data_IF_120559918577
#
_entry.id   IF_120559918577
#
_cell.length_a   1.000
_cell.length_b   1.000
_cell.length_c   1.000
_cell.angle_alpha   90.00
_cell.angle_beta   90.00
_cell.angle_gamma   90.00
#
_symmetry.space_group_name_H-M   'P 1'
#
loop_
_entity.id
_entity.type
_entity.pdbx_description
1 polymer ?
#
# COMPACT_ATOMS: atom_id res chain seq x y z
N UNK A 1 -44.33 2.06 -34.40
CA UNK A 1 -43.09 1.55 -34.69
C UNK A 1 -42.21 2.52 -33.47
N UNK A 2 -42.27 2.62 -32.34
CA UNK A 2 -41.54 3.44 -31.66
C UNK A 2 -41.30 3.45 -30.28
N UNK A 3 -41.13 1.84 -30.20
CA UNK A 3 -40.90 1.34 -28.34
C UNK A 3 -39.68 0.52 -28.40
N UNK A 4 -38.43 0.40 -29.27
CA UNK A 4 -37.74 -0.09 -28.93
C UNK A 4 -36.02 0.53 -29.12
N UNK A 5 -36.03 1.49 -28.53
CA UNK A 5 -35.36 2.42 -28.11
C UNK A 5 -34.28 2.86 -26.98
N UNK A 6 -35.08 2.50 -26.14
CA UNK A 6 -34.92 2.88 -24.77
C UNK A 6 -34.06 2.12 -23.95
N UNK A 7 -33.15 0.66 -24.02
CA UNK A 7 -32.76 -0.63 -23.29
C UNK A 7 -31.34 -0.61 -23.64
N UNK A 8 -30.70 0.09 -23.80
CA UNK A 8 -29.04 -0.06 -24.26
C UNK A 8 -28.16 0.95 -23.70
N UNK A 9 -28.48 1.56 -22.63
CA UNK A 9 -27.44 2.52 -21.71
C UNK A 9 -27.35 1.72 -20.03
N UNK A 10 -27.31 0.42 -20.11
CA UNK A 10 -26.90 -0.06 -18.94
C UNK A 10 -25.22 -0.54 -18.74
N UNK A 11 -24.81 -0.41 -17.99
CA UNK A 11 -23.54 -1.54 -17.41
C UNK A 11 -22.49 -1.09 -17.93
N UNK A 12 -21.60 -0.24 -17.58
CA UNK A 12 -20.02 0.12 -18.10
C UNK A 12 -19.81 0.80 -16.76
N UNK A 13 -20.26 0.60 -15.57
CA UNK A 13 -19.68 1.01 -14.17
C UNK A 13 -18.34 -0.40 -14.38
N UNK A 14 -17.41 -0.05 -15.36
CA UNK A 14 -16.14 -0.64 -14.77
C UNK A 14 -15.48 -0.04 -13.65
N UNK A 15 -15.98 -0.78 -12.64
CA UNK A 15 -15.42 -0.08 -11.46
C UNK A 15 -13.89 0.19 -11.86
N UNK A 16 -13.02 0.79 -11.52
CA UNK A 16 -11.42 0.66 -11.74
C UNK A 16 -11.05 0.16 -10.26
N UNK A 17 -11.01 -1.35 -10.41
CA UNK A 17 -10.22 -2.17 -9.47
C UNK A 17 -8.85 -2.09 -9.35
N UNK A 18 -8.58 -1.39 -8.29
CA UNK A 18 -6.64 -1.24 -7.45
C UNK A 18 -6.44 -2.92 -7.56
N UNK A 19 -5.28 -2.81 -8.28
CA UNK A 19 -4.68 -4.18 -8.80
C UNK A 19 -3.80 -4.69 -7.28
N UNK A 20 -4.76 -5.63 -6.72
CA UNK A 20 -4.01 -5.93 -5.34
C UNK A 20 -3.40 -7.45 -5.43
N UNK A 21 -2.29 -7.73 -5.06
CA UNK A 21 -1.93 -8.89 -5.07
C UNK A 21 -0.85 -9.49 -3.96
N UNK A 22 -1.04 -10.88 -3.82
CA UNK A 22 0.35 -11.29 -3.15
C UNK A 22 0.55 -12.86 -3.88
N UNK A 23 1.60 -12.90 -3.65
CA UNK A 23 2.55 -14.23 -4.33
C UNK A 23 3.53 -15.38 -3.21
N UNK A 24 2.85 -15.91 -2.93
CA UNK A 24 3.48 -17.16 -1.96
C UNK A 24 4.72 -17.47 -2.04
N UNK A 25 6.15 -17.33 -1.53
CA UNK A 25 7.27 -17.94 -1.91
C UNK A 25 7.78 -18.59 -0.94
N UNK A 26 7.25 -18.84 0.31
CA UNK A 26 8.19 -19.73 0.91
C UNK A 26 7.31 -20.27 2.57
N UNK A 27 6.81 -21.39 2.67
CA UNK A 27 6.70 -21.48 4.06
C UNK A 27 7.23 -23.01 4.39
N UNK A 28 7.71 -22.60 5.32
CA UNK A 28 9.02 -23.55 5.84
C UNK A 28 8.50 -24.80 7.05
N UNK A 29 7.53 -24.57 7.36
CA UNK A 29 6.58 -25.85 8.61
C UNK A 29 5.51 -25.64 8.33
N UNK A 30 4.83 -26.99 7.80
CA UNK A 30 3.40 -27.17 7.98
C UNK A 30 3.27 -28.25 9.49
N UNK A 31 3.84 -27.95 10.41
CA UNK A 31 3.65 -28.37 11.75
C UNK A 31 2.67 -27.11 12.40
N UNK A 32 1.63 -27.99 12.76
CA UNK A 32 0.91 -26.86 13.93
C UNK A 32 1.46 -25.39 14.48
N UNK A 33 2.52 -24.78 14.75
CA UNK A 33 2.96 -24.24 15.69
C UNK A 33 2.15 -23.69 16.99
N UNK A 34 3.10 -23.55 18.18
CA UNK A 34 1.96 -23.05 19.21
C UNK A 34 1.55 -21.25 19.05
N UNK A 35 0.42 -21.44 20.01
CA UNK A 35 -0.36 -19.61 19.50
C UNK A 35 1.26 -18.63 20.08
N UNK A 36 1.50 -17.91 19.28
CA UNK A 36 2.14 -16.54 19.90
C UNK A 36 1.13 -16.15 20.88
N UNK A 37 2.37 -15.28 21.64
CA UNK A 37 2.09 -14.68 22.91
C UNK A 37 1.76 -13.20 22.58
N UNK A 38 1.93 -12.59 21.08
CA UNK A 38 2.72 -11.51 20.39
C UNK A 38 3.29 -11.50 19.23
N UNK A 39 2.95 -10.64 18.51
CA UNK A 39 3.52 -10.38 17.00
C UNK A 39 3.89 -8.95 17.10
N UNK A 40 5.64 -8.95 16.99
CA UNK A 40 6.49 -8.01 17.15
C UNK A 40 6.56 -7.12 15.53
N UNK A 41 5.87 -5.97 15.10
CA UNK A 41 6.15 -5.56 13.29
C UNK A 41 7.43 -4.42 13.88
N UNK A 42 8.02 -4.87 12.24
CA UNK A 42 9.47 -4.23 12.82
C UNK A 42 9.23 -3.33 11.49
N UNK A 43 9.83 -1.89 11.39
CA UNK A 43 9.99 -1.20 10.19
C UNK A 43 10.20 -2.25 9.04
N UNK A 44 10.14 -1.79 7.75
CA UNK A 44 10.17 -2.56 6.70
C UNK A 44 11.22 -1.32 6.19
N UNK A 45 12.20 -2.30 5.74
CA UNK A 45 13.42 -1.34 4.99
C UNK A 45 12.97 -0.80 4.17
N UNK A 46 13.35 -0.13 3.40
CA UNK A 46 13.76 0.96 2.32
C UNK A 46 14.74 1.46 1.78
N UNK A 47 15.39 0.31 0.61
CA UNK A 47 16.23 1.33 -0.53
C UNK A 47 16.52 2.42 -0.97
N UNK A 48 16.95 3.34 -1.21
CA UNK A 48 16.89 4.66 -2.17
C UNK A 48 16.24 4.74 -3.33
N UNK A 49 17.41 3.35 -3.91
CA UNK A 49 16.88 2.86 -5.33
C UNK A 49 15.88 1.91 -5.61
N UNK A 50 15.18 2.09 -4.61
CA UNK A 50 13.41 1.22 -4.42
C UNK A 50 12.81 2.28 -4.66
N UNK A 51 12.99 3.75 -4.58
CA UNK A 51 11.88 4.47 -4.72
C UNK A 51 12.26 5.34 -6.00
N UNK A 52 10.80 5.39 -6.54
CA UNK A 52 10.96 6.50 -7.55
C UNK A 52 10.15 7.34 -7.55
N UNK A 53 10.53 8.66 -7.33
CA UNK A 53 9.42 10.13 -7.18
C UNK A 53 8.63 10.44 -8.39
N UNK A 54 7.87 11.07 -7.93
CA UNK A 54 6.89 11.37 -9.01
C UNK A 54 7.45 12.05 -9.86
N UNK A 55 7.44 11.94 -11.33
CA UNK A 55 7.39 12.29 -12.51
C UNK A 55 6.57 13.73 -12.95
N UNK A 56 7.04 14.06 -13.79
CA UNK A 56 6.19 15.27 -14.68
C UNK A 56 6.40 16.69 -14.03
N UNK A 57 5.00 17.52 -14.60
CA UNK A 57 4.87 18.76 -14.19
C UNK A 57 4.63 18.50 -12.61
N UNK A 58 4.17 17.99 -11.77
CA UNK A 58 4.06 17.39 -10.65
C UNK A 58 4.77 17.60 -9.69
N UNK A 59 6.02 16.66 -10.31
CA UNK A 59 7.28 16.54 -9.38
C UNK A 59 8.38 17.57 -9.67
N UNK A 60 8.29 18.44 -10.55
CA UNK A 60 9.03 19.62 -11.31
C UNK A 60 8.29 20.58 -9.97
N UNK A 61 6.40 20.97 -9.76
CA UNK A 61 6.07 21.64 -8.36
C UNK A 61 6.31 21.25 -7.09
N UNK A 62 6.82 20.09 -6.84
CA UNK A 62 7.00 19.56 -5.72
C UNK A 62 8.36 20.07 -5.09
N UNK A 63 9.45 19.71 -6.44
CA UNK A 63 10.66 20.40 -6.29
C UNK A 63 11.14 21.31 -6.54
N UNK A 64 10.17 22.40 -6.98
CA UNK A 64 10.29 24.11 -6.53
C UNK A 64 10.01 24.71 -5.61
N UNK A 65 8.51 23.89 -4.83
CA UNK A 65 8.25 23.76 -3.52
C UNK A 65 8.91 23.59 -2.18
N UNK A 66 9.56 22.83 -2.30
CA UNK A 66 10.48 22.45 -1.21
C UNK A 66 12.32 22.82 -1.79
N UNK A 67 12.76 23.59 -0.89
CA UNK A 67 14.52 23.81 -0.52
C UNK A 67 14.85 22.44 -0.07
N UNK A 68 14.59 21.64 -0.23
CA UNK A 68 14.88 20.19 -0.01
C UNK A 68 15.48 18.89 -0.78
N UNK A 69 16.45 18.40 -0.85
CA UNK A 69 16.76 17.60 -1.50
C UNK A 69 16.30 16.77 -1.76
N UNK A 70 16.79 15.62 -2.76
CA UNK A 70 16.39 14.92 -3.04
C UNK A 70 15.99 13.45 -2.63
N UNK A 71 16.82 13.22 -1.50
CA UNK A 71 17.57 12.47 -0.47
C UNK A 71 16.71 13.02 0.53
N UNK A 72 16.66 13.85 1.26
CA UNK A 72 15.24 14.56 2.43
C UNK A 72 14.09 13.86 1.94
N UNK A 73 13.50 14.43 0.64
CA UNK A 73 12.08 14.11 -0.07
C UNK A 73 12.22 12.16 0.19
N UNK A 74 12.78 11.67 -0.32
CA UNK A 74 12.99 10.22 0.06
C UNK A 74 13.03 9.66 1.19
N UNK A 75 13.75 10.38 1.88
CA UNK A 75 13.44 9.82 3.78
C UNK A 75 11.68 10.23 4.23
N UNK A 76 11.53 11.20 3.53
CA UNK A 76 10.33 11.89 4.38
C UNK A 76 9.04 10.63 4.08
N UNK A 77 8.34 10.15 2.33
CA UNK A 77 8.10 9.52 1.89
C UNK A 77 8.28 8.23 2.69
N UNK A 78 9.75 7.56 2.47
CA UNK A 78 9.68 6.49 3.04
C UNK A 78 9.05 6.33 4.40
N UNK A 79 9.06 7.38 5.30
CA UNK A 79 8.67 6.89 7.25
C UNK A 79 7.10 7.14 6.75
N UNK A 80 6.98 8.31 6.06
CA UNK A 80 5.26 7.90 5.79
C UNK A 80 4.92 6.61 5.69
N UNK A 81 5.17 5.97 4.12
CA UNK A 81 4.92 4.79 3.66
C UNK A 81 4.92 3.62 4.92
N UNK A 82 6.27 3.66 5.69
CA UNK A 82 6.61 2.90 6.49
C UNK A 82 5.50 2.80 7.81
N UNK A 83 5.40 4.12 8.50
CA UNK A 83 4.82 4.48 9.27
C UNK A 83 3.13 3.90 9.41
N UNK A 84 2.40 4.11 7.96
CA UNK A 84 0.96 3.82 7.63
C UNK A 84 1.00 2.03 7.54
N UNK A 85 1.65 1.71 7.02
CA UNK A 85 2.04 0.36 6.98
C UNK A 85 1.80 -0.20 8.32
N UNK A 86 2.93 0.10 9.32
CA UNK A 86 3.39 -0.43 10.74
C UNK A 86 1.51 0.00 11.22
N UNK A 87 1.21 1.02 11.16
CA UNK A 87 -0.14 1.28 12.04
C UNK A 87 -1.44 0.45 11.67
N UNK A 88 -1.48 0.16 10.19
CA UNK A 88 -2.63 -0.38 9.79
C UNK A 88 -2.48 -2.00 9.75
N UNK A 89 -1.45 -1.97 9.83
CA UNK A 89 -0.87 -3.58 10.20
C UNK A 89 -0.78 -4.14 11.32
N UNK A 90 -0.69 -3.43 12.57
CA UNK A 90 -1.37 -3.06 14.09
C UNK A 90 -2.59 -3.36 13.90
N UNK A 91 -3.76 -2.56 13.99
CA UNK A 91 -4.54 -2.64 13.86
C UNK A 91 -5.35 -3.60 13.33
N UNK A 92 -5.19 -4.23 12.19
CA UNK A 92 -5.74 -5.39 11.18
C UNK A 92 -5.42 -6.80 12.21
N UNK A 93 -4.25 -6.98 12.35
CA UNK A 93 -3.63 -8.22 13.60
C UNK A 93 -4.48 -7.93 14.89
N UNK A 94 -4.27 -6.65 15.42
CA UNK A 94 -5.19 -6.41 16.73
C UNK A 94 -6.38 -6.98 16.49
N UNK A 95 -7.17 -6.45 15.60
CA UNK A 95 -8.53 -7.26 15.31
C UNK A 95 -9.07 -8.71 15.09
N UNK A 96 -7.85 -9.46 14.56
CA UNK A 96 -7.87 -10.86 14.52
C UNK A 96 -7.91 -11.56 15.60
N UNK A 97 -7.58 -10.79 17.08
CA UNK A 97 -7.34 -11.70 18.43
C UNK A 97 -5.99 -11.73 19.24
N UNK A 98 -4.75 -10.87 17.85
CA UNK A 98 -3.50 -11.27 18.55
C UNK A 98 -3.02 -10.37 18.41
N UNK A 99 -2.34 -10.21 20.22
CA UNK A 99 -1.35 -8.52 20.28
C UNK A 99 -0.83 -8.44 19.17
N UNK A 100 -0.27 -7.53 18.59
CA UNK A 100 0.50 -6.45 17.77
C UNK A 100 0.80 -5.42 18.10
N UNK A 101 2.09 -5.07 18.40
CA UNK A 101 2.90 -4.21 18.81
C UNK A 101 4.22 -3.22 17.60
N UNK A 102 4.21 -2.51 17.42
CA UNK A 102 5.65 -2.04 16.67
C UNK A 102 6.75 -2.00 17.74
N UNK A 103 7.85 -2.76 17.16
CA UNK A 103 9.19 -2.53 17.88
C UNK A 103 10.28 -2.20 17.12
N UNK A 104 11.20 -1.33 17.86
CA UNK A 104 12.56 -1.35 16.50
C UNK A 104 13.28 -2.55 16.47
N UNK A 105 14.48 -1.92 15.49
CA UNK A 105 14.89 -2.88 14.58
C UNK A 105 15.79 -3.93 15.37
N UNK A 106 16.43 -3.25 16.53
CA UNK A 106 17.47 -4.12 17.44
C UNK A 106 16.68 -4.73 18.10
N UNK A 107 15.40 -4.53 18.84
CA UNK A 107 14.70 -5.32 19.58
C UNK A 107 14.53 -6.76 19.17
N UNK A 108 15.03 -8.17 19.90
CA UNK A 108 14.63 -9.24 19.66
C UNK A 108 13.86 -9.96 20.46
N UNK A 109 12.90 -10.66 19.91
CA UNK A 109 11.66 -11.16 20.10
C UNK A 109 12.35 -12.41 21.45
N UNK A 110 11.50 -12.88 22.22
CA UNK A 110 11.36 -13.62 23.00
C UNK A 110 10.67 -14.95 22.66
N UNK A 111 10.96 -16.03 23.48
CA UNK A 111 10.33 -17.23 22.90
C UNK A 111 8.66 -17.16 22.78
N UNK A 112 8.07 -17.98 21.78
CA UNK A 112 6.65 -17.57 21.12
C UNK A 112 6.62 -16.46 20.96
N UNK A 113 7.17 -15.26 20.36
CA UNK A 113 6.96 -14.25 19.36
C UNK A 113 7.57 -14.13 18.32
N UNK A 114 6.43 -13.81 17.82
CA UNK A 114 6.20 -13.69 16.13
C UNK A 114 7.39 -12.56 15.69
N UNK A 115 7.88 -12.04 14.61
CA UNK A 115 8.21 -10.91 14.25
C UNK A 115 7.51 -11.25 12.58
N UNK A 116 6.99 -9.65 12.12
CA UNK A 116 6.98 -9.81 11.17
C UNK A 116 7.22 -8.34 10.88
N UNK A 117 8.35 -8.22 9.72
CA UNK A 117 9.27 -7.65 8.89
C UNK A 117 8.98 -7.72 7.66
N UNK A 118 10.24 -6.53 7.21
CA UNK A 118 10.64 -6.93 5.20
C UNK A 118 10.77 -5.61 4.91
N UNK A 119 11.28 -6.07 3.62
CA UNK A 119 11.56 -4.34 2.78
C UNK A 119 10.59 -4.17 1.29
N UNK A 120 10.66 -3.51 1.14
CA UNK A 120 10.36 -2.16 0.08
C UNK A 120 11.30 -3.13 -1.51
N UNK A 121 10.56 -3.46 -2.33
CA UNK A 121 10.97 -3.47 -3.12
C UNK A 121 10.91 -2.31 -4.42
N UNK A 122 9.78 -1.84 -4.18
CA UNK A 122 9.52 -1.02 -4.91
C UNK A 122 8.52 0.38 -4.12
N UNK A 123 8.99 1.66 -4.18
CA UNK A 123 7.85 2.44 -4.32
C UNK A 123 7.71 3.47 -4.89
N UNK A 124 6.56 3.92 -6.08
CA UNK A 124 6.61 4.29 -7.12
C UNK A 124 5.16 5.23 -7.06
N UNK A 125 5.75 6.65 -7.00
CA UNK A 125 4.86 7.63 -6.83
C UNK A 125 4.22 8.18 -7.56
N UNK A 126 4.70 7.51 -9.07
CA UNK A 126 3.57 7.52 -10.55
C UNK A 126 3.65 9.51 -10.78
N UNK A 127 3.02 9.23 -11.74
CA UNK A 127 2.52 10.52 -12.22
C UNK A 127 0.87 11.11 -12.27
N UNK A 128 1.02 11.93 -11.04
CA UNK A 128 -0.35 12.31 -11.04
C UNK A 128 -0.84 12.97 -12.25
N UNK A 129 -0.37 14.12 -12.72
CA UNK A 129 -0.84 14.73 -13.74
C UNK A 129 -1.35 13.72 -15.26
N UNK A 130 -0.57 12.50 -15.80
CA UNK A 130 -0.72 11.54 -16.53
C UNK A 130 -1.94 10.76 -16.14
N UNK A 131 -2.05 10.46 -13.86
CA UNK A 131 -3.18 9.59 -13.69
C UNK A 131 -4.27 10.22 -14.53
N UNK A 132 -4.26 11.57 -13.99
CA UNK A 132 -5.22 12.23 -14.30
C UNK A 132 -6.00 12.42 -15.35
N UNK A 133 -5.76 13.36 -15.82
CA UNK A 133 -5.64 13.36 -17.59
C UNK A 133 -5.96 11.89 -18.54
N UNK A 134 -5.34 10.97 -18.41
CA UNK A 134 -5.15 9.83 -18.87
C UNK A 134 -6.22 8.90 -18.52
N UNK A 135 -5.76 8.94 -16.89
CA UNK A 135 -6.42 7.24 -16.65
C UNK A 135 -5.96 5.96 -17.08
N UNK A 136 -6.70 4.70 -16.94
CA UNK A 136 -6.91 3.78 -17.42
C UNK A 136 -4.99 2.96 -16.88
N UNK A 137 -4.60 3.52 -16.04
CA UNK A 137 -3.15 3.13 -15.52
C UNK A 137 -2.04 4.20 -15.99
N UNK A 138 -2.43 4.50 -16.78
CA UNK A 138 -1.28 5.48 -16.99
C UNK A 138 -0.71 6.73 -15.83
N UNK A 139 0.64 6.56 -15.67
CA UNK A 139 0.73 7.60 -14.28
C UNK A 139 0.30 6.47 -12.82
N UNK A 140 -0.16 5.71 -12.88
CA UNK A 140 0.16 4.81 -11.43
C UNK A 140 1.09 4.72 -10.48
N UNK A 141 0.66 5.11 -9.18
CA UNK A 141 1.41 4.45 -8.09
C UNK A 141 0.97 3.19 -7.78
N UNK A 142 2.66 2.74 -7.39
CA UNK A 142 2.37 1.22 -6.62
C UNK A 142 3.57 1.24 -5.58
N UNK A 143 3.13 0.14 -4.85
CA UNK A 143 3.89 0.01 -3.37
C UNK A 143 4.20 -1.91 -3.91
N UNK A 144 5.38 -2.04 -3.86
CA UNK A 144 5.68 -4.04 -4.03
C UNK A 144 6.58 -4.14 -2.63
N UNK A 145 6.33 -4.79 -2.18
CA UNK A 145 7.07 -5.50 -1.04
C UNK A 145 7.28 -6.90 -0.36
N UNK A 146 8.38 -6.95 -0.55
CA UNK A 146 8.63 -9.12 0.27
C UNK A 146 8.59 -8.82 1.72
N UNK A 147 7.50 -9.64 2.29
CA UNK A 147 7.27 -9.77 4.11
C UNK A 147 7.86 -10.78 4.49
N UNK A 148 8.36 -11.00 5.66
CA UNK A 148 9.04 -11.84 5.80
C UNK A 148 8.50 -12.19 7.60
N UNK A 149 8.13 -13.87 7.79
CA UNK A 149 7.39 -13.36 8.95
C UNK A 149 8.52 -14.72 9.21
N UNK A 150 9.03 -14.56 10.93
CA UNK A 150 9.76 -14.92 11.82
C UNK A 150 9.30 -15.14 13.28
N UNK A 151 10.11 -16.45 13.88
CA UNK A 151 9.44 -16.87 14.94
C UNK A 151 11.02 -17.25 15.72
N UNK A 152 10.78 -17.25 16.85
CA UNK A 152 11.80 -16.92 17.93
C UNK A 152 12.24 -18.77 18.47
N UNK A 153 12.93 -19.67 18.39
CA UNK A 153 13.01 -20.59 18.80
C UNK A 153 13.86 -20.91 19.61
N UNK A 154 14.38 -21.90 20.74
CA UNK A 154 15.28 -22.02 21.85
C UNK A 154 16.83 -22.38 20.81
N UNK A 155 16.51 -22.36 19.01
CA UNK A 155 17.71 -22.85 18.19
C UNK A 155 17.88 -21.37 17.73
N UNK A 156 17.49 -20.14 17.86
CA UNK A 156 17.58 -18.91 17.31
C UNK A 156 16.21 -18.46 16.48
N UNK A 157 16.24 -17.49 16.01
CA UNK A 157 15.18 -17.05 15.09
C UNK A 157 15.27 -17.72 13.96
N UNK A 158 13.57 -18.14 13.29
CA UNK A 158 13.47 -18.89 11.88
C UNK A 158 12.59 -18.04 10.86
N UNK A 159 12.82 -18.12 10.18
CA UNK A 159 11.68 -17.89 9.10
C UNK A 159 10.83 -19.15 8.76
N UNK A 160 9.34 -18.71 9.20
CA UNK A 160 8.15 -19.58 9.08
C UNK A 160 7.25 -19.40 7.33
N UNK A 161 7.48 -18.16 7.64
CA UNK A 161 6.67 -17.38 6.16
C UNK A 161 7.57 -16.80 5.24
N UNK A 162 7.13 -16.48 4.14
CA UNK A 162 7.51 -15.13 2.95
C UNK A 162 6.85 -15.22 1.71
N UNK A 163 6.03 -13.99 1.59
CA UNK A 163 5.86 -13.80 0.60
C UNK A 163 5.95 -12.02 -0.08
N UNK A 164 5.15 -12.03 -1.08
CA UNK A 164 5.22 -10.66 -1.86
C UNK A 164 4.12 -9.81 -1.83
N UNK A 165 3.52 -8.88 -2.00
CA UNK A 165 2.74 -8.21 -1.45
C UNK A 165 2.73 -6.83 -2.42
N UNK A 166 1.91 -6.87 -3.39
CA UNK A 166 1.21 -6.08 -4.10
C UNK A 166 0.49 -4.61 -4.02
N UNK A 167 0.27 -3.29 -4.46
CA UNK A 167 -0.50 -2.54 -3.96
C UNK A 167 -0.49 -1.90 -5.06
N UNK A 168 -1.50 -0.79 -5.93
CA UNK A 168 -1.41 -0.04 -7.07
C UNK A 168 -2.64 1.06 -6.58
N UNK A 169 -2.60 2.16 -7.59
CA UNK A 169 -3.97 3.01 -7.33
C UNK A 169 -5.21 2.97 -8.04
N UNK A 170 -4.64 1.59 -8.92
CA UNK A 170 -5.88 1.21 -9.79
C UNK A 170 -5.78 2.01 -11.41
N UNK A 171 -6.49 1.52 -12.25
CA UNK A 171 -7.27 1.56 -13.58
C UNK A 171 -8.37 2.38 -13.76
N UNK A 172 -8.42 3.83 -12.83
CA UNK A 172 -9.45 4.53 -13.40
C UNK A 172 -9.04 5.38 -14.43
N UNK A 173 -10.43 5.63 -15.00
CA UNK A 173 -10.50 6.72 -16.43
C UNK A 173 -10.21 7.93 -16.33
N UNK A 174 -8.96 8.70 -16.60
CA UNK A 174 -8.58 10.04 -17.15
C UNK A 174 -9.49 11.35 -17.19
N UNK A 175 -9.97 12.07 -16.95
CA UNK A 175 -10.75 13.07 -17.54
C UNK A 175 -11.04 13.11 -18.84
N UNK A 176 -9.73 12.99 -19.67
CA UNK A 176 -9.59 12.92 -21.31
C UNK A 176 -10.58 11.94 -21.85
N UNK A 177 -10.55 10.75 -21.31
CA UNK A 177 -11.25 9.56 -21.37
C UNK A 177 -12.88 9.49 -21.02
N UNK A 178 -13.42 10.33 -19.74
CA UNK A 178 -14.60 11.14 -19.63
C UNK A 178 -15.36 11.78 -19.68
N UNK A 179 -14.24 12.46 -20.81
CA UNK A 179 -15.09 13.98 -21.34
C UNK A 179 -15.66 14.92 -20.20
N UNK A 180 -16.48 15.68 -20.84
CA UNK A 180 -16.97 17.10 -19.93
C UNK A 180 -17.40 16.16 -18.90
N UNK A 181 -18.39 15.19 -18.92
CA UNK A 181 -19.26 14.74 -17.78
C UNK A 181 -18.76 14.26 -16.84
N UNK A 182 -17.35 13.46 -17.17
CA UNK A 182 -16.33 13.16 -15.97
C UNK A 182 -15.78 13.80 -15.21
N UNK A 183 -15.43 15.43 -15.95
CA UNK A 183 -14.73 16.25 -15.04
C UNK A 183 -15.42 16.94 -13.96
N UNK A 184 -16.83 16.93 -14.24
CA UNK A 184 -17.98 17.13 -13.39
C UNK A 184 -18.09 15.95 -12.36
N UNK A 185 -17.72 15.08 -12.57
CA UNK A 185 -17.57 13.77 -11.26
C UNK A 185 -16.25 13.44 -10.55
N UNK A 186 -15.37 14.05 -11.28
CA UNK A 186 -13.98 13.95 -10.69
C UNK A 186 -13.54 14.94 -10.07
N UNK A 187 -14.58 16.50 -10.70
CA UNK A 187 -14.22 17.62 -10.26
C UNK A 187 -14.31 18.07 -8.64
N UNK A 188 -15.44 16.86 -8.10
CA UNK A 188 -14.96 17.04 -6.60
C UNK A 188 -13.62 17.04 -5.86
N UNK A 189 -12.60 16.25 -6.29
CA UNK A 189 -11.42 15.39 -6.58
C UNK A 189 -10.41 16.87 -6.59
N UNK A 190 -10.59 17.24 -8.13
CA UNK A 190 -9.61 18.47 -9.23
C UNK A 190 -10.12 19.76 -8.96
N UNK A 191 -11.47 19.69 -8.19
CA UNK A 191 -11.49 21.62 -8.22
C UNK A 191 -11.01 21.82 -6.53
N UNK A 192 -10.27 20.74 -5.91
CA UNK A 192 -9.63 21.50 -4.26
C UNK A 192 -8.33 21.51 -4.86
N UNK A 193 -7.73 21.16 -6.01
CA UNK A 193 -6.65 21.26 -6.85
C UNK A 193 -5.98 22.71 -7.29
N UNK A 194 -7.42 23.62 -7.61
CA UNK A 194 -7.22 24.55 -8.26
C UNK A 194 -7.08 25.78 -7.07
N UNK A 195 -7.07 25.95 -6.14
CA UNK A 195 -7.34 26.96 -5.83
C UNK A 195 -6.61 27.42 -4.46
N UNK A 196 -5.58 25.95 -3.96
CA UNK A 196 -4.66 25.98 -3.39
C UNK A 196 -2.99 25.04 -3.92
N UNK A 197 -2.67 25.20 -4.73
CA UNK A 197 -1.88 24.10 -5.85
C UNK A 197 -0.54 23.66 -4.86
N UNK A 198 -0.36 24.62 -4.11
CA UNK A 198 1.04 24.49 -2.87
C UNK A 198 0.55 23.61 -1.94
N UNK A 199 -0.08 23.96 -0.80
CA UNK A 199 -0.98 22.99 0.10
C UNK A 199 -1.48 22.09 -0.22
N UNK A 200 -2.43 22.24 -1.33
CA UNK A 200 -3.29 20.64 -1.55
C UNK A 200 -2.71 19.83 -2.48
N UNK A 201 -2.09 20.36 -3.13
CA UNK A 201 -0.68 19.23 -3.94
C UNK A 201 -0.13 18.11 -2.96
N UNK A 202 0.76 18.83 -2.47
CA UNK A 202 1.48 17.90 -0.77
C UNK A 202 0.68 17.19 -0.37
N UNK A 203 -0.67 17.63 0.18
CA UNK A 203 -1.76 16.87 1.49
C UNK A 203 -2.25 16.13 0.55
N UNK A 204 -2.55 16.14 -1.11
CA UNK A 204 -3.09 14.88 -1.96
C UNK A 204 -2.07 14.09 -2.03
N UNK A 205 -0.92 14.46 -2.14
CA UNK A 205 -0.09 13.33 -2.64
C UNK A 205 0.19 12.08 -1.83
N UNK A 206 0.17 13.35 0.04
CA UNK A 206 0.45 12.17 1.10
C UNK A 206 -0.37 10.74 1.21
N UNK A 207 -1.54 11.89 1.12
CA UNK A 207 -2.63 11.07 1.08
C UNK A 207 -3.00 9.70 0.40
N UNK A 208 -2.04 9.89 -0.76
CA UNK A 208 -1.90 8.86 -1.93
C UNK A 208 -1.15 7.45 -1.45
N UNK A 209 -0.22 8.01 -1.04
CA UNK A 209 0.62 7.36 -0.68
C UNK A 209 0.68 6.34 0.74
N UNK A 210 -0.35 6.94 1.67
CA UNK A 210 -0.85 6.71 2.86
C UNK A 210 -1.93 5.56 2.50
N UNK A 211 -2.87 5.87 1.71
CA UNK A 211 -3.50 4.82 0.76
C UNK A 211 -3.20 3.69 0.25
N UNK A 212 -1.77 3.81 -0.39
CA UNK A 212 -1.75 2.70 -0.88
C UNK A 212 -1.08 1.67 -0.04
N UNK A 213 -0.08 2.43 1.20
CA UNK A 213 0.24 1.71 2.38
C UNK A 213 -0.71 0.75 3.38
N UNK A 214 -2.14 1.41 3.52
CA UNK A 214 -2.83 0.86 3.62
C UNK A 214 -3.34 -0.15 2.82
N UNK A 215 -3.56 -0.37 1.86
CA UNK A 215 -3.97 -1.51 0.50
C UNK A 215 -2.94 -2.27 0.81
N UNK A 216 -2.20 -2.18 0.68
CA UNK A 216 -0.93 -3.43 0.77
C UNK A 216 -0.78 -3.61 2.02
N UNK A 217 -1.17 -2.86 3.91
CA UNK A 217 -1.55 -4.22 4.74
C UNK A 217 -3.26 -4.43 4.94
N UNK A 218 -3.65 -4.57 3.89
CA UNK A 218 -4.72 -5.50 3.53
C UNK A 218 -4.14 -6.54 3.09
N UNK A 219 -3.85 -6.45 2.42
CA UNK A 219 -3.16 -7.86 1.81
C UNK A 219 -2.17 -8.40 2.43
N UNK A 220 -1.78 -7.56 3.55
CA UNK A 220 -0.52 -8.18 3.87
C UNK A 220 -1.35 -9.36 4.95
N UNK A 221 -2.40 -8.55 5.61
CA UNK A 221 -3.68 -9.03 6.92
C UNK A 221 -4.41 -10.25 6.40
N UNK A 222 -4.59 -10.55 5.22
CA UNK A 222 -5.13 -10.97 4.28
C UNK A 222 -4.42 -12.66 4.36
N UNK A 223 -3.07 -12.19 3.62
CA UNK A 223 -2.44 -13.36 3.99
C UNK A 223 -1.81 -14.10 5.06
N UNK A 224 -1.70 -12.81 6.07
CA UNK A 224 -1.26 -13.55 7.63
C UNK A 224 -2.44 -14.23 8.36
N UNK A 225 -3.56 -13.92 8.15
CA UNK A 225 -4.99 -14.47 8.77
C UNK A 225 -5.13 -15.84 7.72
N UNK A 226 -4.78 -15.93 6.65
CA UNK A 226 -5.10 -17.74 6.26
C UNK A 226 -4.29 -18.54 6.82
N UNK A 227 -2.76 -17.83 6.71
CA UNK A 227 -1.63 -18.35 8.07
C UNK A 227 -2.16 -18.78 9.19
N UNK A 228 -2.50 -17.81 9.82
CA UNK A 228 -2.70 -17.98 11.07
C UNK A 228 -4.14 -19.08 11.33
N UNK A 229 -5.12 -18.65 10.46
CA UNK A 229 -6.29 -20.07 10.66
C UNK A 229 -5.88 -21.40 10.45
N UNK A 230 -4.32 -21.45 8.88
CA UNK A 230 -3.58 -22.94 9.25
C UNK A 230 -3.31 -22.98 10.26
N UNK A 231 -3.00 -21.87 11.13
CA UNK A 231 -1.98 -22.73 12.44
C UNK A 231 -2.99 -22.94 13.72
N UNK A 232 -4.47 -22.71 13.10
CA UNK A 232 -4.96 -22.63 14.52
C UNK A 232 -4.63 -21.83 15.34
N UNK A 233 -4.43 -20.65 14.95
CA UNK A 233 -4.45 -19.41 16.03
C UNK A 233 -5.42 -18.39 15.96
N UNK A 234 -6.15 -18.44 15.10
CA UNK A 234 -7.80 -17.88 15.01
C UNK A 234 -8.50 -19.06 14.58
N UNK A 235 -9.83 -18.71 14.53
CA UNK A 235 -10.90 -19.00 13.54
C UNK A 235 -11.48 -19.15 12.59
#
# INVERSE_FOLDING_TARGET
MKRIMTLLIVSFLSVGCAKISTTHISQQDQTALPHPTRILIKDFRVDSDSIQMATGLYGKIKAGISDESPEITKQELSSEVIGALNKELIEKITALGITAVHVEQNQQPVQNEIIITGKFLKIDEGNVVRRNLIGLGAGQSSLDSKVIVLRATPQGIKEILSFSAHADSGNMPGAAVMGPAGVAAGAATAVVVGVNVAKGAATTYKSNSANQASALADKISEELQKYFQEQGWIK
#
